data_IF_350391461075
#
_entry.id   IF_350391461075
#
_cell.length_a   1.000
_cell.length_b   1.000
_cell.length_c   1.000
_cell.angle_alpha   90.00
_cell.angle_beta   90.00
_cell.angle_gamma   90.00
#
_symmetry.space_group_name_H-M   'P 1'
#
loop_
_entity.id
_entity.type
_entity.pdbx_description
1 polymer ?
#
# COMPACT_ATOMS: atom_id res chain seq x y z
N UNK A 1 40.79 -22.28 19.76
CA UNK A 1 39.47 -21.00 20.04
C UNK A 1 39.64 -20.02 18.34
N UNK A 2 40.88 -20.38 17.21
CA UNK A 2 39.75 -19.58 16.27
C UNK A 2 38.49 -20.27 15.69
N UNK A 3 38.29 -21.54 15.64
CA UNK A 3 36.81 -22.09 15.02
C UNK A 3 35.30 -21.50 16.20
N UNK A 4 35.47 -21.40 17.25
CA UNK A 4 34.52 -20.25 18.07
C UNK A 4 34.52 -19.10 17.43
N UNK A 5 35.54 -18.35 17.49
CA UNK A 5 35.41 -16.49 16.82
C UNK A 5 35.11 -16.71 15.91
N UNK A 6 35.25 -17.68 14.64
CA UNK A 6 34.10 -17.97 13.56
C UNK A 6 33.14 -17.89 13.05
N UNK A 7 32.75 -19.07 14.62
CA UNK A 7 31.08 -19.36 14.67
C UNK A 7 30.71 -18.13 15.06
N UNK A 8 30.88 -17.50 16.23
CA UNK A 8 30.66 -16.24 17.00
C UNK A 8 30.09 -14.93 15.74
N UNK A 9 31.38 -14.91 15.16
CA UNK A 9 31.32 -13.81 13.75
C UNK A 9 29.89 -14.22 12.57
N UNK A 10 30.23 -15.19 12.24
CA UNK A 10 28.75 -15.60 10.98
C UNK A 10 27.75 -15.39 12.13
N UNK A 11 27.66 -15.90 13.32
CA UNK A 11 26.11 -16.27 14.28
C UNK A 11 25.68 -14.27 14.24
N UNK A 12 26.72 -13.22 14.57
CA UNK A 12 26.47 -11.91 14.70
C UNK A 12 25.73 -11.55 13.42
N UNK A 13 26.77 -11.71 12.53
CA UNK A 13 26.57 -11.21 10.52
C UNK A 13 24.94 -11.74 10.66
N UNK A 14 24.68 -13.03 10.70
CA UNK A 14 23.08 -13.46 10.78
C UNK A 14 22.18 -12.89 11.44
N UNK A 15 22.44 -12.38 12.31
CA UNK A 15 21.41 -11.93 13.89
C UNK A 15 20.94 -10.57 13.08
N UNK A 16 22.28 -9.72 12.67
CA UNK A 16 22.49 -8.54 12.26
C UNK A 16 21.05 -8.57 11.09
N UNK A 17 21.40 -9.82 9.85
CA UNK A 17 20.68 -9.95 8.65
C UNK A 17 19.20 -9.53 9.17
N UNK A 18 18.96 -10.76 9.91
CA UNK A 18 17.16 -10.69 10.22
C UNK A 18 17.04 -9.60 10.45
N UNK A 19 17.85 -8.63 11.61
CA UNK A 19 17.00 -7.66 12.18
C UNK A 19 17.26 -6.55 11.04
N UNK A 20 17.57 -6.36 9.81
CA UNK A 20 17.55 -5.93 9.15
C UNK A 20 16.34 -6.16 7.77
N UNK A 21 15.28 -7.12 8.00
CA UNK A 21 13.85 -7.63 7.78
C UNK A 21 13.31 -6.98 7.88
N UNK A 22 12.57 -6.79 9.07
CA UNK A 22 11.70 -5.90 9.92
C UNK A 22 12.18 -4.29 9.51
N UNK A 23 12.81 -3.83 9.50
CA UNK A 23 13.15 -2.41 9.20
C UNK A 23 13.15 -1.79 7.49
N UNK A 24 13.92 -3.14 6.62
CA UNK A 24 13.15 -3.08 5.38
C UNK A 24 11.69 -3.24 5.40
N UNK A 25 10.95 -3.90 5.61
CA UNK A 25 9.33 -3.91 5.93
C UNK A 25 8.50 -2.67 6.23
N UNK A 26 9.26 -1.81 7.12
CA UNK A 26 8.60 -0.95 8.14
C UNK A 26 9.18 0.02 7.06
N UNK A 27 9.83 0.01 5.93
CA UNK A 27 10.58 1.09 5.58
C UNK A 27 9.39 0.82 3.82
N UNK A 28 8.96 -0.25 3.62
CA UNK A 28 8.02 -0.36 2.29
C UNK A 28 6.50 -0.18 2.74
N UNK A 29 5.93 -0.71 4.15
CA UNK A 29 4.79 -0.26 4.30
C UNK A 29 4.55 1.11 5.07
N UNK A 30 5.83 1.68 5.55
CA UNK A 30 5.78 3.09 5.61
C UNK A 30 5.55 4.06 4.11
N UNK A 31 6.43 3.71 3.29
CA UNK A 31 6.72 4.49 2.16
C UNK A 31 5.51 4.36 1.33
N UNK A 32 5.02 2.96 0.55
CA UNK A 32 3.44 3.14 0.47
C UNK A 32 2.41 3.79 1.23
N UNK A 33 2.37 3.74 2.74
CA UNK A 33 1.08 4.48 3.03
C UNK A 33 1.67 6.10 3.06
N UNK A 34 2.47 6.64 3.18
CA UNK A 34 2.47 8.04 3.26
C UNK A 34 2.39 8.64 1.81
N UNK A 35 2.96 7.87 0.78
CA UNK A 35 2.71 8.62 -1.21
C UNK A 35 1.57 8.15 -0.95
N UNK A 36 0.79 7.31 -0.56
CA UNK A 36 -0.63 7.28 -0.81
C UNK A 36 -1.23 8.60 -0.59
N UNK A 37 -0.84 8.74 0.59
CA UNK A 37 -2.01 9.69 1.96
C UNK A 37 -1.19 11.38 1.05
N UNK A 38 0.02 11.37 0.39
CA UNK A 38 0.58 12.58 0.20
C UNK A 38 -0.46 12.68 -1.44
N UNK A 39 -0.49 11.92 -2.14
CA UNK A 39 -1.09 11.97 -3.45
C UNK A 39 -3.05 12.16 -3.48
N UNK A 40 -3.35 11.65 -2.25
CA UNK A 40 -4.93 12.33 -1.78
C UNK A 40 -5.08 13.55 -1.24
N UNK A 41 -4.03 14.20 -0.31
CA UNK A 41 -3.91 15.06 0.08
C UNK A 41 -4.14 16.06 -1.29
N UNK A 42 -2.92 15.76 -1.70
CA UNK A 42 -2.99 16.65 -2.87
C UNK A 42 -4.05 16.86 -3.77
N UNK A 43 -4.92 16.10 -4.16
CA UNK A 43 -6.57 15.44 -4.97
C UNK A 43 -7.28 16.58 -4.46
N UNK A 44 -7.33 16.02 -2.72
CA UNK A 44 -8.06 17.01 -1.62
C UNK A 44 -7.98 18.66 -2.08
N UNK A 45 -6.83 19.04 -1.46
CA UNK A 45 -6.18 20.39 -1.65
C UNK A 45 -6.67 21.15 -3.37
N UNK A 46 -6.94 20.15 -4.26
CA UNK A 46 -6.70 21.07 -4.96
C UNK A 46 -8.40 21.33 -5.43
N UNK A 47 -9.45 20.71 -4.83
CA UNK A 47 -10.68 20.88 -4.39
C UNK A 47 -11.43 19.91 -6.10
N UNK A 48 -11.09 18.98 -6.40
CA UNK A 48 -11.74 18.19 -7.31
C UNK A 48 -13.02 17.97 -7.12
N UNK A 49 -13.95 17.64 -7.58
CA UNK A 49 -15.10 17.17 -7.70
C UNK A 49 -15.25 15.60 -8.45
N UNK A 50 -16.02 15.27 -7.54
CA UNK A 50 -16.12 13.79 -7.60
C UNK A 50 -16.83 13.06 -9.07
N UNK A 51 -17.47 13.98 -9.50
CA UNK A 51 -18.13 13.93 -10.63
C UNK A 51 -16.40 13.87 -12.02
N UNK A 52 -15.51 14.54 -11.75
CA UNK A 52 -14.68 15.11 -12.51
C UNK A 52 -13.57 13.43 -12.75
N UNK A 53 -13.76 12.99 -11.59
CA UNK A 53 -12.60 11.30 -11.34
C UNK A 53 -12.92 10.69 -12.11
N UNK A 54 -11.91 9.62 -12.03
CA UNK A 54 -11.61 8.21 -12.76
C UNK A 54 -12.80 7.50 -11.91
N UNK A 55 -13.13 6.11 -12.37
CA UNK A 55 -13.94 5.09 -11.59
C UNK A 55 -13.64 4.69 -10.36
N UNK A 56 -12.31 4.67 -10.65
CA UNK A 56 -11.59 4.21 -9.20
C UNK A 56 -11.80 5.38 -7.77
N UNK A 57 -12.41 6.43 -8.08
CA UNK A 57 -12.78 7.46 -7.29
C UNK A 57 -14.26 8.11 -7.16
N UNK A 58 -14.67 6.81 -7.93
CA UNK A 58 -16.30 6.65 -7.89
C UNK A 58 -16.67 5.93 -6.74
N UNK A 59 -15.38 4.70 -6.55
CA UNK A 59 -15.95 3.93 -5.46
C UNK A 59 -15.84 4.47 -4.13
N UNK A 60 -14.81 5.85 -4.68
CA UNK A 60 -14.70 6.02 -2.98
C UNK A 60 -15.72 7.24 -2.86
N UNK A 61 -16.59 7.99 -3.74
CA UNK A 61 -17.84 8.76 -3.45
C UNK A 61 -19.25 7.41 -2.91
N UNK A 62 -19.26 6.12 -3.56
CA UNK A 62 -20.05 5.17 -2.90
C UNK A 62 -19.40 5.04 -1.41
N UNK A 63 -18.32 4.79 -1.04
CA UNK A 63 -17.91 4.77 0.36
C UNK A 63 -18.22 5.47 1.33
N UNK A 64 -17.71 6.92 0.71
CA UNK A 64 -18.78 8.04 2.13
C UNK A 64 -19.54 7.99 2.45
N UNK A 65 -20.76 7.34 1.08
CA UNK A 65 -21.81 7.44 0.87
C UNK A 65 -22.14 6.21 2.70
N UNK A 66 -21.64 5.45 2.57
CA UNK A 66 -21.61 4.75 3.71
C UNK A 66 -21.02 4.93 5.23
N UNK A 67 -20.62 6.47 4.92
CA UNK A 67 -19.68 7.09 6.57
C UNK A 67 -18.31 6.13 6.40
N UNK A 68 -17.91 6.04 5.50
CA UNK A 68 -16.44 5.05 5.78
C UNK A 68 -16.05 3.83 6.32
N UNK A 69 -17.55 2.79 6.57
CA UNK A 69 -17.72 1.67 7.06
C UNK A 69 -18.79 0.58 5.82
N UNK A 70 -18.59 -0.52 5.40
CA UNK A 70 -19.26 -0.69 4.74
C UNK A 70 -20.81 -1.56 5.51
N UNK A 71 -21.17 -1.14 6.36
CA UNK A 71 -22.26 -1.63 7.30
C UNK A 71 -23.53 -1.70 6.09
N UNK A 72 -24.06 -3.71 5.95
CA UNK A 72 -24.86 -4.10 5.62
C UNK A 72 -26.25 -3.53 5.91
N UNK A 73 -26.79 -1.96 6.63
CA UNK A 73 -27.69 -1.63 7.42
C UNK A 73 -27.87 -0.40 7.21
N UNK A 74 -26.88 0.23 6.59
CA UNK A 74 -27.73 1.81 5.76
C UNK A 74 -28.11 1.66 4.63
N UNK A 75 -29.70 1.66 5.11
CA UNK A 75 -30.40 1.28 3.31
C UNK A 75 -30.99 2.92 2.75
N UNK A 76 -30.30 3.82 3.47
CA UNK A 76 -30.09 4.84 3.18
C UNK A 76 -29.41 5.85 2.23
N UNK A 77 -27.82 4.69 2.66
CA UNK A 77 -26.87 5.26 1.53
C UNK A 77 -26.91 4.25 0.75
N UNK A 78 -27.82 3.11 0.74
CA UNK A 78 -27.78 2.51 -0.65
C UNK A 78 -28.61 3.26 -1.48
N UNK A 79 -30.18 3.31 -0.74
CA UNK A 79 -30.45 4.28 -1.59
C UNK A 79 -30.19 5.99 -2.37
N UNK A 80 -29.71 6.02 -1.81
CA UNK A 80 -28.61 7.48 -2.56
C UNK A 80 -27.67 7.24 -3.42
N UNK A 81 -27.29 6.39 -3.38
CA UNK A 81 -26.21 5.34 -4.18
C UNK A 81 -27.41 5.06 -5.25
N UNK A 82 -28.28 4.03 -5.41
CA UNK A 82 -28.99 3.50 -6.13
C UNK A 82 -30.08 4.93 -6.62
N UNK A 83 -29.90 6.40 -6.10
CA UNK A 83 -30.32 7.05 -6.95
C UNK A 83 -29.67 8.11 -7.64
N UNK A 84 -28.21 7.71 -7.60
CA UNK A 84 -27.00 8.68 -8.13
C UNK A 84 -26.76 9.74 -7.23
N UNK A 85 -27.37 10.16 -6.28
CA UNK A 85 -27.19 11.09 -5.46
C UNK A 85 -26.47 10.84 -3.96
N UNK A 86 -25.54 10.80 -4.73
CA UNK A 86 -23.41 11.06 -3.81
C UNK A 86 -23.35 11.97 -3.80
N UNK A 87 -23.90 12.68 -4.09
CA UNK A 87 -22.83 13.96 -4.12
C UNK A 87 -21.81 14.36 -4.95
N UNK A 88 -21.99 14.02 -6.65
CA UNK A 88 -21.23 14.04 -6.97
C UNK A 88 -20.31 15.42 -7.43
N UNK A 89 -21.17 16.34 -7.98
CA UNK A 89 -20.94 17.80 -7.80
C UNK A 89 -20.04 18.55 -6.42
N UNK A 90 -19.68 17.86 -5.69
CA UNK A 90 -19.15 18.27 -4.83
C UNK A 90 -17.71 17.58 -4.44
N UNK A 91 -16.96 18.72 -3.89
CA UNK A 91 -15.21 18.62 -3.86
C UNK A 91 -14.31 17.41 -2.94
N UNK A 92 -13.89 16.83 -3.25
CA UNK A 92 -13.26 15.57 -2.51
C UNK A 92 -13.01 15.96 -1.08
N UNK A 93 -13.24 15.48 0.03
CA UNK A 93 -13.60 15.67 1.45
C UNK A 93 -13.06 14.82 2.55
N UNK A 94 -12.40 13.73 1.78
CA UNK A 94 -11.46 12.85 2.70
C UNK A 94 -10.73 13.35 3.27
N UNK A 95 -10.84 12.85 4.40
CA UNK A 95 -9.44 12.55 5.32
C UNK A 95 -8.39 11.16 4.88
N UNK A 96 -7.13 11.62 3.86
CA UNK A 96 -5.77 11.02 3.73
C UNK A 96 -5.77 9.61 4.68
N UNK A 97 -5.58 10.04 6.10
CA UNK A 97 -4.50 9.58 7.10
C UNK A 97 -5.92 8.29 7.60
N UNK A 98 -7.03 8.62 7.73
CA UNK A 98 -8.08 7.54 7.98
C UNK A 98 -8.52 6.82 6.98
N UNK A 99 -8.22 7.13 5.80
CA UNK A 99 -8.46 6.08 4.14
C UNK A 99 -7.74 5.21 4.01
N UNK A 100 -6.41 5.39 3.90
CA UNK A 100 -5.30 4.71 4.02
C UNK A 100 -4.88 4.14 5.18
N UNK A 101 -4.95 2.82 5.23
CA UNK A 101 -4.86 1.57 6.14
C UNK A 101 -4.39 0.48 5.69
N UNK A 102 -3.05 0.52 6.25
CA UNK A 102 -2.22 -1.23 5.79
C UNK A 102 -2.47 -1.86 6.78
N UNK A 103 -3.64 -1.87 7.21
CA UNK A 103 -4.15 -2.87 8.56
C UNK A 103 -2.97 -3.41 9.31
N UNK A 104 -1.99 -2.73 9.16
CA UNK A 104 -0.56 -2.83 10.10
C UNK A 104 0.43 -3.94 9.62
N UNK A 105 -0.41 -4.81 8.25
CA UNK A 105 0.05 -5.76 7.66
C UNK A 105 0.19 -5.28 6.29
N UNK A 106 1.04 -4.75 5.42
CA UNK A 106 1.15 -5.04 3.58
C UNK A 106 1.62 -5.96 3.21
N UNK A 107 0.42 -6.74 3.06
CA UNK A 107 0.13 -7.77 2.26
C UNK A 107 -0.38 -7.69 0.68
N UNK A 108 -0.04 -8.70 -0.42
CA UNK A 108 -0.74 -7.98 -1.55
C UNK A 108 -2.37 -7.27 -1.91
N UNK A 109 -2.87 -8.49 -0.95
CA UNK A 109 -4.52 -7.73 -1.08
C UNK A 109 -4.66 -6.28 -0.53
N UNK A 110 -4.42 -6.05 0.67
CA UNK A 110 -3.98 -4.75 0.96
C UNK A 110 -3.21 -3.63 0.54
N UNK A 111 -2.44 -4.02 -0.50
CA UNK A 111 -1.81 -3.51 -1.79
C UNK A 111 -2.85 -2.93 -2.82
N UNK A 112 -3.44 -4.47 -3.12
CA UNK A 112 -3.89 -3.51 -4.20
C UNK A 112 -5.41 -3.05 -3.76
N UNK A 113 -5.97 -2.78 -2.28
CA UNK A 113 -6.85 -2.19 -1.59
C UNK A 113 -6.46 -0.87 -2.05
N UNK A 114 -4.91 -0.36 -1.52
CA UNK A 114 -4.55 1.02 -1.45
C UNK A 114 -4.43 1.47 -3.00
N UNK A 115 -3.77 0.56 -4.12
CA UNK A 115 -3.79 1.04 -5.26
C UNK A 115 -5.00 1.52 -6.06
N UNK A 116 -6.01 0.65 -5.74
CA UNK A 116 -7.34 1.27 -6.23
C UNK A 116 -7.96 2.86 -5.47
N UNK A 117 -7.78 2.36 -4.49
CA UNK A 117 -8.14 3.58 -3.60
C UNK A 117 -7.48 4.86 -4.09
N UNK A 118 -5.71 4.92 -4.52
CA UNK A 118 -5.67 6.22 -4.86
C UNK A 118 -5.40 6.15 -6.51
N UNK A 119 -6.23 5.55 -7.12
CA UNK A 119 -6.06 4.96 -8.58
C UNK A 119 -5.21 4.45 -9.53
N UNK A 120 -4.54 3.96 -9.10
CA UNK A 120 -3.35 3.34 -9.69
C UNK A 120 -3.76 1.36 -9.91
N UNK A 121 -2.70 1.36 -10.93
CA UNK A 121 -3.03 -0.24 -11.96
C UNK A 121 -2.44 -0.60 -11.04
N UNK A 122 -3.00 -2.41 -10.82
CA UNK A 122 -2.28 -3.08 -9.87
C UNK A 122 -1.38 -4.27 -10.46
N UNK A 123 -2.15 -4.32 -11.68
CA UNK A 123 -1.43 -5.55 -12.36
C UNK A 123 -0.22 -5.65 -12.44
N UNK A 124 0.52 -4.51 -12.76
CA UNK A 124 2.16 -4.92 -12.31
C UNK A 124 2.56 -5.10 -11.11
N UNK A 125 1.34 -5.53 -10.42
CA UNK A 125 2.65 -6.06 -8.59
C UNK A 125 2.08 -7.97 -8.52
N UNK A 126 0.96 -8.11 -9.55
CA UNK A 126 0.19 -9.30 -9.34
C UNK A 126 1.26 -10.31 -9.54
N UNK A 127 2.39 -10.35 -10.51
CA UNK A 127 3.60 -11.25 -10.42
C UNK A 127 4.63 -11.33 -9.33
N UNK A 128 3.97 -10.76 -8.42
CA UNK A 128 4.75 -10.58 -6.94
C UNK A 128 3.95 -10.80 -5.71
N UNK A 129 3.05 -10.98 -5.73
CA UNK A 129 2.36 -11.38 -4.60
C UNK A 129 2.43 -12.51 -3.84
N UNK A 130 2.92 -13.79 -4.24
CA UNK A 130 3.76 -14.57 -3.72
C UNK A 130 5.05 -14.34 -2.90
N UNK A 131 5.36 -13.15 -3.45
CA UNK A 131 7.02 -12.46 -2.91
C UNK A 131 7.03 -12.03 -1.62
N UNK A 132 5.97 -10.70 -1.74
CA UNK A 132 5.37 -9.71 -0.70
C UNK A 132 4.29 -10.77 0.25
N UNK A 133 4.08 -11.37 0.19
CA UNK A 133 3.39 -12.12 0.74
C UNK A 133 3.76 -13.47 2.03
N UNK A 134 4.66 -13.95 1.09
CA UNK A 134 5.17 -15.77 1.82
C UNK A 134 6.70 -15.08 2.67
N UNK A 135 7.46 -14.22 0.80
CA UNK A 135 9.22 -13.93 0.54
C UNK A 135 9.01 -12.83 1.63
N UNK A 136 8.36 -11.77 1.78
CA UNK A 136 8.87 -10.72 2.77
C UNK A 136 7.94 -10.56 3.86
N UNK A 137 6.63 -10.50 3.78
CA UNK A 137 5.60 -10.12 5.32
C UNK A 137 5.69 -11.38 6.12
N UNK A 138 5.31 -12.97 5.17
CA UNK A 138 6.07 -14.21 6.22
C UNK A 138 7.23 -14.21 6.94
N UNK A 139 8.30 -14.12 6.23
CA UNK A 139 9.56 -13.88 6.67
C UNK A 139 9.65 -13.05 8.14
N UNK A 140 8.67 -11.91 7.95
CA UNK A 140 9.05 -10.64 9.00
C UNK A 140 8.11 -11.16 9.89
N UNK A 141 7.07 -11.91 9.95
CA UNK A 141 6.46 -12.38 11.00
C UNK A 141 7.06 -13.46 11.45
N UNK A 142 7.53 -14.24 11.11
CA UNK A 142 8.55 -14.90 11.42
C UNK A 142 9.87 -14.71 12.69
N UNK A 143 10.77 -13.46 11.90
CA UNK A 143 11.72 -12.90 12.72
C UNK A 143 10.83 -12.30 14.04
N UNK A 144 10.04 -11.55 13.88
CA UNK A 144 9.13 -10.49 14.87
C UNK A 144 9.00 -11.01 16.13
N UNK A 145 8.11 -13.09 15.76
CA UNK A 145 7.51 -13.85 16.39
C UNK A 145 8.69 -14.56 17.23
N UNK A 146 10.14 -14.45 16.54
CA UNK A 146 11.15 -14.85 17.54
C UNK A 146 11.38 -16.23 17.09
N UNK A 147 11.18 -16.74 15.79
CA UNK A 147 11.55 -17.96 15.15
C UNK A 147 13.41 -17.82 14.67
N UNK A 148 13.50 -18.99 14.85
CA UNK A 148 14.42 -18.94 14.47
C UNK A 148 15.22 -19.47 13.04
N UNK A 149 15.04 -18.47 11.90
CA UNK A 149 14.98 -18.15 10.35
C UNK A 149 16.84 -17.82 10.49
N UNK A 150 16.60 -18.52 9.62
CA UNK A 150 18.23 -18.04 9.04
C UNK A 150 18.33 -17.70 7.90
N UNK A 151 19.04 -16.09 7.74
CA UNK A 151 18.97 -15.42 6.69
C UNK A 151 20.44 -15.09 6.29
N UNK A 152 20.45 -15.50 4.55
CA UNK A 152 22.32 -15.28 4.08
C UNK A 152 22.39 -14.27 3.43
N UNK A 153 23.55 -13.24 3.43
CA UNK A 153 23.70 -12.83 2.96
C UNK A 153 23.20 -12.28 1.21
N UNK A 154 22.89 -13.47 0.06
CA UNK A 154 22.45 -13.45 -0.68
C UNK A 154 20.96 -12.87 -1.02
N UNK A 155 20.63 -14.25 0.31
CA UNK A 155 18.64 -13.72 0.13
C UNK A 155 18.23 -12.73 0.61
N UNK A 156 18.83 -11.52 1.78
CA UNK A 156 18.56 -10.33 2.32
C UNK A 156 19.20 -9.65 0.88
N UNK A 157 20.15 -9.27 0.31
CA UNK A 157 20.72 -8.49 -0.65
C UNK A 157 19.39 -8.68 -1.98
N UNK A 158 18.87 -9.69 -2.61
CA UNK A 158 18.09 -10.53 -3.47
C UNK A 158 16.66 -9.57 -2.67
N UNK A 159 16.06 -10.22 -1.54
CA UNK A 159 15.10 -9.29 -1.51
C UNK A 159 15.12 -7.91 -1.29
N UNK A 160 16.16 -7.33 -0.69
CA UNK A 160 16.14 -5.54 -0.37
C UNK A 160 15.96 -5.27 -1.74
N UNK A 161 16.64 -5.56 -3.29
CA UNK A 161 16.46 -4.99 -4.01
C UNK A 161 15.10 -5.25 -5.30
N UNK A 162 14.44 -6.15 -4.76
CA UNK A 162 13.26 -6.60 -5.18
C UNK A 162 12.57 -5.48 -4.76
N UNK A 163 13.01 -5.57 -3.25
CA UNK A 163 11.36 -4.49 -2.52
C UNK A 163 11.91 -2.79 -2.92
N UNK A 164 13.12 -2.65 -2.92
CA UNK A 164 13.62 -1.34 -3.46
C UNK A 164 12.76 -1.13 -4.81
N UNK A 165 12.88 -2.20 -5.49
CA UNK A 165 12.19 -2.35 -6.79
C UNK A 165 10.76 -1.99 -7.17
N UNK A 166 9.89 -2.18 -6.17
CA UNK A 166 8.99 -2.32 -5.80
C UNK A 166 8.65 -0.91 -5.07
N UNK A 167 8.98 0.04 -4.04
CA UNK A 167 9.09 0.88 -3.19
C UNK A 167 9.13 2.15 -5.25
N UNK A 168 10.27 1.76 -6.05
CA UNK A 168 10.33 2.54 -7.40
C UNK A 168 9.67 2.46 -8.03
N UNK A 169 8.43 1.38 -8.55
CA UNK A 169 7.67 0.90 -9.14
C UNK A 169 5.97 1.99 -8.56
N UNK A 170 6.06 1.82 -7.31
CA UNK A 170 5.30 2.25 -6.66
C UNK A 170 5.24 3.63 -6.62
N UNK A 171 6.08 4.43 -6.51
CA UNK A 171 6.61 5.88 -6.73
C UNK A 171 6.10 6.46 -8.03
N UNK A 172 6.82 5.70 -8.95
CA UNK A 172 6.65 5.82 -10.64
C UNK A 172 5.26 6.28 -10.30
N UNK A 173 4.43 4.84 -10.32
CA UNK A 173 3.30 5.13 -10.61
C UNK A 173 2.06 6.40 -9.95
N UNK A 174 2.21 6.53 -9.21
CA UNK A 174 1.90 7.47 -8.39
C UNK A 174 2.09 8.79 -9.24
N UNK A 175 3.65 9.23 -9.14
CA UNK A 175 3.97 10.52 -9.57
C UNK A 175 3.41 10.39 -11.09
N UNK A 176 3.64 9.89 -11.96
CA UNK A 176 3.22 9.29 -13.58
C UNK A 176 1.37 9.62 -13.25
N UNK A 177 0.54 9.01 -12.55
CA UNK A 177 -0.67 9.51 -12.20
C UNK A 177 -0.87 10.83 -12.23
N UNK A 178 0.00 11.50 -11.09
CA UNK A 178 -0.45 12.96 -11.21
C UNK A 178 0.13 13.86 -12.07
N UNK A 179 1.20 13.32 -13.07
CA UNK A 179 1.59 14.47 -13.61
C UNK A 179 0.80 14.56 -15.29
N UNK A 180 0.23 12.59 -15.24
CA UNK A 180 -0.60 12.96 -16.97
C UNK A 180 -1.85 13.04 -16.41
N UNK A 181 -2.28 13.40 -15.02
CA UNK A 181 -3.68 13.77 -14.49
C UNK A 181 -4.64 12.16 -14.90
N UNK A 182 -4.19 11.50 -15.04
CA UNK A 182 -5.09 10.05 -14.89
C UNK A 182 -6.13 10.01 -13.95
N UNK A 183 -6.03 10.51 -13.14
CA UNK A 183 -7.02 9.94 -11.98
C UNK A 183 -8.57 11.03 -12.31
N UNK A 184 -8.47 11.81 -13.62
CA UNK A 184 -9.72 12.57 -13.76
C UNK A 184 -10.45 11.70 -15.16
N UNK A 185 -11.25 11.83 -15.35
CA UNK A 185 -12.15 11.41 -16.58
C UNK A 185 -11.75 11.90 -17.65
N UNK A 186 -11.53 10.56 -18.69
CA UNK A 186 -10.85 11.42 -20.28
C UNK A 186 -12.34 12.02 -20.59
N UNK A 187 -11.97 13.36 -21.00
CA UNK A 187 -13.02 13.56 -22.08
C UNK A 187 -13.41 13.04 -22.84
N UNK A 188 -14.91 12.96 -22.83
CA UNK A 188 -15.96 12.40 -23.86
C UNK A 188 -15.77 13.06 -25.39
#
# INVERSE_FOLDING_TARGET
MRGIALSAKKSASNNLLRSLIPILYAHWEGFVKQVSIAKLTYLVSKGIKYKDLNESFLAYAAFEAFGGQIPVKRFDAISKIAKGDIGLDSPIKLNPEKYIDTKSNLNSEVLKEISLKVGIDYALFELKENMIDEGFLGLRNQICHGERVSVTKIEFDNLYAEVIGLIDLFKNLVLNSVHTKSYLKEAA
#
